data_IF_324465231983
#
_entry.id   IF_324465231983
#
_cell.length_a   1.000
_cell.length_b   1.000
_cell.length_c   1.000
_cell.angle_alpha   90.00
_cell.angle_beta   90.00
_cell.angle_gamma   90.00
#
_symmetry.space_group_name_H-M   'P 1'
#
loop_
_entity.id
_entity.type
_entity.pdbx_description
1 polymer ?
#
# COMPACT_ATOMS: atom_id res chain seq x y z
N UNK A 1 -10.87 -23.10 -1.28
CA UNK A 1 -10.31 -22.93 -0.28
C UNK A 1 -8.99 -21.72 -0.57
N UNK A 2 -8.41 -22.46 -1.28
CA UNK A 2 -7.35 -21.51 -2.03
C UNK A 2 -7.62 -20.03 -2.70
N UNK A 3 -8.58 -20.62 -3.15
CA UNK A 3 -8.78 -18.90 -3.60
C UNK A 3 -9.72 -17.72 -2.57
N UNK A 4 -10.44 -18.49 -1.31
CA UNK A 4 -10.68 -17.08 -0.39
C UNK A 4 -9.26 -16.64 0.41
N UNK A 5 -8.63 -17.18 0.53
CA UNK A 5 -7.31 -17.46 1.21
C UNK A 5 -6.40 -16.27 0.25
N UNK A 6 -6.17 -16.57 -0.97
CA UNK A 6 -5.99 -15.66 -2.17
C UNK A 6 -6.05 -14.07 -1.67
N UNK A 7 -7.37 -14.23 -1.60
CA UNK A 7 -8.28 -12.61 -1.67
C UNK A 7 -8.22 -12.32 -0.22
N UNK A 8 -8.15 -13.29 0.60
CA UNK A 8 -7.87 -12.10 2.06
C UNK A 8 -6.29 -11.99 2.13
N UNK A 9 -5.47 -12.83 1.80
CA UNK A 9 -4.05 -12.44 1.91
C UNK A 9 -4.03 -10.93 1.35
N UNK A 10 -4.58 -10.45 0.27
CA UNK A 10 -4.14 -9.49 -0.56
C UNK A 10 -5.15 -8.62 0.21
N UNK A 11 -5.69 -8.47 0.62
CA UNK A 11 -6.67 -7.51 1.40
C UNK A 11 -5.85 -7.42 2.24
N UNK A 12 -5.58 -8.32 3.39
CA UNK A 12 -4.75 -7.86 4.61
C UNK A 12 -3.31 -7.08 4.15
N UNK A 13 -2.52 -7.47 3.16
CA UNK A 13 -1.73 -6.55 2.74
C UNK A 13 -2.09 -5.56 2.71
N UNK A 14 -2.89 -5.44 1.41
CA UNK A 14 -3.05 -3.54 0.69
C UNK A 14 -3.94 -3.01 2.29
N UNK A 15 -3.92 -3.54 3.18
CA UNK A 15 -4.84 -2.52 4.46
C UNK A 15 -3.70 -2.69 5.56
N UNK A 16 -2.75 -3.03 5.25
CA UNK A 16 -1.07 -3.12 6.18
C UNK A 16 -1.16 -1.79 5.78
N UNK A 17 -0.50 -2.11 3.95
CA UNK A 17 0.11 -1.19 3.48
C UNK A 17 -0.67 0.15 3.69
N UNK A 18 -1.71 0.61 3.99
CA UNK A 18 -2.28 2.04 3.79
C UNK A 18 -2.22 2.45 5.63
N UNK A 19 -2.35 1.41 6.09
CA UNK A 19 -2.05 1.62 7.58
C UNK A 19 -0.62 2.17 7.65
N UNK A 20 0.44 1.30 7.40
CA UNK A 20 1.30 1.91 7.45
C UNK A 20 1.48 3.39 7.20
N UNK A 21 1.07 3.74 5.40
CA UNK A 21 1.14 4.98 5.22
C UNK A 21 0.54 6.07 6.03
N UNK A 22 -0.51 5.82 6.23
CA UNK A 22 -0.95 6.75 7.33
C UNK A 22 -0.19 6.98 8.91
N UNK A 23 0.04 5.81 9.17
CA UNK A 23 0.97 6.29 10.61
C UNK A 23 2.12 6.58 10.27
N UNK A 24 2.42 6.63 9.40
CA UNK A 24 4.17 7.46 8.81
C UNK A 24 3.58 8.72 8.05
N UNK A 25 2.60 9.20 7.74
CA UNK A 25 2.16 10.49 7.09
C UNK A 25 2.78 11.52 6.98
N UNK A 26 3.55 11.81 8.31
CA UNK A 26 4.69 13.10 8.28
C UNK A 26 6.43 12.90 7.73
N UNK A 27 6.34 11.32 7.79
CA UNK A 27 7.62 10.81 7.39
C UNK A 27 7.77 10.53 5.49
N UNK A 28 8.92 10.73 5.50
CA UNK A 28 9.02 11.14 4.17
C UNK A 28 9.35 9.53 3.72
N UNK A 29 8.32 8.37 3.41
CA UNK A 29 8.67 7.40 3.08
C UNK A 29 8.20 7.08 1.83
N UNK A 30 8.84 5.90 1.46
CA UNK A 30 8.90 5.52 -0.16
C UNK A 30 8.21 4.68 -0.23
N UNK A 31 7.95 4.25 -1.64
CA UNK A 31 6.63 2.77 -1.93
C UNK A 31 7.78 1.55 -1.53
N UNK A 32 9.32 1.98 -1.34
CA UNK A 32 10.12 1.14 -1.21
C UNK A 32 10.08 0.50 0.40
N UNK A 33 9.70 1.19 1.76
CA UNK A 33 9.63 1.38 2.45
C UNK A 33 8.18 0.50 2.63
N UNK A 34 7.38 0.72 2.14
CA UNK A 34 5.95 0.36 2.57
C UNK A 34 5.76 -1.38 1.92
N UNK A 35 7.02 -1.36 0.66
CA UNK A 35 6.51 -2.91 0.23
C UNK A 35 7.69 -3.88 1.79
N UNK A 36 8.78 -3.41 2.09
CA UNK A 36 9.11 -3.64 2.82
C UNK A 36 8.91 -4.35 4.44
N UNK A 37 7.81 -2.89 4.50
CA UNK A 37 7.04 -3.40 5.13
C UNK A 37 5.89 -4.70 5.45
N UNK A 38 5.87 -4.51 4.43
CA UNK A 38 4.58 -5.90 3.72
C UNK A 38 5.34 -7.44 3.97
N UNK A 39 6.71 -6.95 3.65
CA UNK A 39 7.43 -8.27 3.08
C UNK A 39 7.41 -8.50 1.73
N UNK A 40 6.60 -7.81 0.49
CA UNK A 40 6.77 -7.80 -0.74
C UNK A 40 7.84 -7.11 -1.20
N UNK A 41 8.44 -7.65 -2.53
CA UNK A 41 9.13 -6.39 -3.65
C UNK A 41 7.94 -5.08 -3.59
N UNK A 42 8.80 -4.03 -4.44
CA UNK A 42 8.39 -3.43 -4.44
C UNK A 42 6.80 -3.60 -5.79
N UNK A 43 7.62 -3.93 -6.77
CA UNK A 43 6.73 -4.14 -8.20
C UNK A 43 5.59 -4.91 -7.76
N UNK A 44 6.18 -5.94 -6.54
CA UNK A 44 4.44 -6.66 -6.34
C UNK A 44 3.72 -5.98 -5.59
N UNK A 45 4.02 -5.39 -4.75
CA UNK A 45 2.90 -4.36 -3.90
C UNK A 45 2.49 -3.50 -4.34
N UNK A 46 2.87 -2.53 -5.85
CA UNK A 46 2.65 -2.12 -6.78
C UNK A 46 1.33 -2.35 -7.42
N UNK A 47 2.02 -3.57 -7.99
CA UNK A 47 0.50 -3.65 -8.70
C UNK A 47 -0.49 -4.71 -8.35
N UNK A 48 -0.28 -5.42 -6.89
CA UNK A 48 -1.39 -5.56 -5.80
C UNK A 48 -2.15 -4.43 -5.47
N UNK A 49 -1.32 -3.06 -5.30
CA UNK A 49 -2.28 -2.30 -4.96
C UNK A 49 -3.10 -1.50 -6.39
N UNK A 50 -2.48 -1.63 -6.93
CA UNK A 50 -3.41 -0.75 -8.47
C UNK A 50 -4.64 -1.52 -8.91
N UNK A 51 -4.12 -3.07 -8.99
CA UNK A 51 -5.23 -4.04 -9.34
C UNK A 51 -6.73 -4.13 -8.18
N UNK A 52 -6.44 -3.90 -6.64
CA UNK A 52 -7.23 -3.65 -6.30
C UNK A 52 -7.89 -2.05 -5.85
N UNK A 53 -6.92 -1.41 -5.92
CA UNK A 53 -7.94 -0.04 -5.54
C UNK A 53 -7.97 0.73 -7.00
N UNK A 54 -7.40 0.26 -8.35
CA UNK A 54 -6.98 0.93 -9.31
C UNK A 54 -6.65 2.35 -9.29
N UNK A 55 -5.71 2.64 -8.29
CA UNK A 55 -4.81 3.51 -7.83
C UNK A 55 -3.39 3.13 -8.24
N UNK A 56 -2.66 3.41 -8.74
CA UNK A 56 -1.19 3.07 -8.33
C UNK A 56 -0.74 3.57 -6.89
N UNK A 57 -0.10 2.93 -6.20
CA UNK A 57 0.60 3.41 -4.92
C UNK A 57 1.15 4.64 -4.60
N UNK A 58 1.96 4.89 -5.72
CA UNK A 58 2.53 6.06 -5.74
C UNK A 58 1.65 7.29 -5.62
N UNK A 59 0.82 6.79 -6.38
CA UNK A 59 -0.18 8.29 -6.25
C UNK A 59 -1.15 8.77 -5.16
N UNK A 60 -1.23 6.91 -4.76
CA UNK A 60 -2.20 7.11 -3.32
C UNK A 60 -1.43 7.83 -2.14
N UNK A 61 -0.11 7.40 -2.23
CA UNK A 61 0.77 8.10 -1.02
C UNK A 61 1.10 9.50 -1.81
N UNK A 62 1.15 9.90 -2.70
CA UNK A 62 1.34 11.49 -3.24
C UNK A 62 0.24 12.29 -2.38
N UNK A 63 -1.46 11.85 -3.01
CA UNK A 63 -2.21 12.29 -2.16
C UNK A 63 -2.47 12.57 -1.14
N UNK A 64 -1.99 11.39 -0.82
CA UNK A 64 -2.94 11.50 0.98
C UNK A 64 -1.83 12.07 1.59
N UNK A 65 -0.63 12.36 1.57
CA UNK A 65 0.40 13.38 2.10
C UNK A 65 -0.13 15.05 1.62
N UNK A 66 -0.37 15.32 0.46
CA UNK A 66 -0.69 16.59 0.29
C UNK A 66 -2.00 16.83 0.71
N UNK A 67 -2.54 16.26 0.77
CA UNK A 67 -4.25 16.25 2.20
C UNK A 67 -4.19 16.40 3.35
N UNK A 68 -3.00 15.68 3.80
CA UNK A 68 -2.70 16.00 5.29
C UNK A 68 -1.97 17.24 5.75
N UNK A 69 -1.02 17.37 4.32
CA UNK A 69 -0.62 18.95 4.56
C UNK A 69 -1.32 20.20 4.54
N UNK A 70 -2.64 19.86 3.61
CA UNK A 70 -3.17 21.39 3.54
C UNK A 70 -4.01 21.56 4.59
#
# INVERSE_FOLDING_TARGET
MGEKNSITIRRAVINKAISFIFDNIDEEITVDDVAKHCCYSKYHLMRMFKEDTEEALYQFMKRVRLERSA
#
